data_IF_894080169753
#
_entry.id   IF_894080169753
#
_cell.length_a   1.000
_cell.length_b   1.000
_cell.length_c   1.000
_cell.angle_alpha   90.00
_cell.angle_beta   90.00
_cell.angle_gamma   90.00
#
_symmetry.space_group_name_H-M   'P 1'
#
loop_
_entity.id
_entity.type
_entity.pdbx_description
1 polymer ?
#
# COMPACT_ATOMS: atom_id res chain seq x y z
N UNK A 1 6.59 -4.83 -17.17
CA UNK A 1 7.44 -3.85 -17.74
C UNK A 1 7.99 -3.04 -16.59
N UNK A 2 8.99 -2.52 -16.73
CA UNK A 2 9.45 -1.35 -15.65
C UNK A 2 10.26 -0.24 -16.23
N UNK A 3 9.64 1.06 -16.48
CA UNK A 3 9.66 1.97 -17.07
C UNK A 3 10.42 2.78 -16.21
N UNK A 4 11.72 3.32 -16.62
CA UNK A 4 12.81 4.31 -15.80
C UNK A 4 12.37 5.45 -15.83
N UNK A 5 12.42 6.31 -14.72
CA UNK A 5 11.31 7.51 -14.16
C UNK A 5 12.62 7.98 -12.95
N UNK A 6 12.69 9.49 -13.36
CA UNK A 6 12.86 10.42 -12.47
C UNK A 6 11.92 10.75 -11.39
N UNK A 7 12.78 10.60 -10.34
CA UNK A 7 11.92 11.29 -8.80
C UNK A 7 12.99 12.48 -8.25
N UNK A 8 12.17 13.17 -7.36
CA UNK A 8 12.68 13.89 -6.40
C UNK A 8 13.67 13.65 -5.59
N UNK A 9 15.05 14.18 -5.23
CA UNK A 9 15.96 12.82 -4.44
C UNK A 9 15.68 13.21 -3.08
N UNK A 10 14.77 13.67 -2.33
CA UNK A 10 14.91 13.97 -0.98
C UNK A 10 13.10 12.89 -1.04
N UNK A 11 12.14 12.80 -1.82
CA UNK A 11 11.23 11.92 -2.27
C UNK A 11 11.90 10.45 -1.76
N UNK A 12 12.97 9.95 -2.85
CA UNK A 12 13.88 8.98 -2.95
C UNK A 12 14.10 8.47 -1.29
N UNK A 13 14.77 9.48 -1.05
CA UNK A 13 15.36 9.31 0.43
C UNK A 13 14.75 9.01 1.34
N UNK A 14 13.64 10.02 1.87
CA UNK A 14 12.25 9.32 2.61
C UNK A 14 11.89 7.96 2.14
N UNK A 15 11.29 7.64 0.83
CA UNK A 15 11.24 6.08 1.11
C UNK A 15 11.88 5.28 1.46
N UNK A 16 13.04 5.77 1.18
CA UNK A 16 14.09 4.54 1.41
C UNK A 16 14.41 4.16 3.28
N UNK A 17 14.20 5.42 4.12
CA UNK A 17 13.75 5.41 5.25
C UNK A 17 12.97 4.71 5.71
N UNK A 18 11.45 4.65 5.33
CA UNK A 18 10.46 4.23 5.53
C UNK A 18 10.56 2.77 5.14
N UNK A 19 11.14 2.23 3.65
CA UNK A 19 10.75 1.11 3.61
C UNK A 19 12.00 0.21 4.01
N UNK A 20 12.64 0.52 5.00
CA UNK A 20 13.72 0.16 5.69
C UNK A 20 12.84 -0.70 6.72
N UNK A 21 12.16 0.68 7.61
CA UNK A 21 11.41 -0.14 8.56
C UNK A 21 10.22 -0.64 8.28
N UNK A 22 9.70 -0.69 7.01
CA UNK A 22 8.35 -1.36 7.02
C UNK A 22 8.90 -2.75 6.07
N UNK A 23 10.04 -3.66 6.12
CA UNK A 23 10.89 -4.60 5.44
C UNK A 23 10.58 -4.29 3.73
N UNK A 24 10.35 -3.15 3.45
CA UNK A 24 10.54 -3.23 1.69
C UNK A 24 11.51 -2.85 0.98
N UNK A 25 11.35 -2.79 -0.07
CA UNK A 25 12.25 -1.91 -1.10
C UNK A 25 12.09 -0.17 -1.14
N UNK A 26 12.99 0.39 -1.68
CA UNK A 26 12.68 1.66 -1.85
C UNK A 26 11.59 2.01 -3.27
N UNK A 27 11.63 1.46 -3.95
CA UNK A 27 10.21 1.20 -5.33
C UNK A 27 9.00 0.63 -4.83
N UNK A 28 9.02 -0.30 -3.59
CA UNK A 28 8.16 -0.97 -3.12
C UNK A 28 7.30 -0.18 -2.26
N UNK A 29 8.04 0.30 -1.70
CA UNK A 29 7.56 1.74 -0.70
C UNK A 29 6.79 3.28 -1.36
N UNK A 30 7.58 3.56 -2.32
CA UNK A 30 6.76 4.38 -3.23
C UNK A 30 5.50 3.89 -4.12
N UNK A 31 5.80 2.92 -4.35
CA UNK A 31 4.30 2.37 -5.26
C UNK A 31 2.92 1.74 -3.99
N UNK A 32 3.48 1.62 -2.72
CA UNK A 32 2.68 1.45 -1.66
C UNK A 32 2.00 3.20 -1.33
N UNK A 33 3.13 3.96 -1.29
CA UNK A 33 2.42 5.32 -1.07
C UNK A 33 1.06 5.94 -2.25
N UNK A 34 2.01 5.63 -3.62
CA UNK A 34 0.95 5.54 -4.74
C UNK A 34 -0.33 5.14 -4.93
N UNK A 35 0.01 3.93 -4.66
CA UNK A 35 -1.30 3.06 -4.62
C UNK A 35 -2.26 3.39 -3.23
N UNK A 36 -1.91 4.18 -2.08
CA UNK A 36 -2.75 4.66 -1.09
C UNK A 36 -3.43 6.25 -1.62
N UNK A 37 -2.60 6.63 -1.93
CA UNK A 37 -3.07 7.90 -2.34
C UNK A 37 -4.08 7.92 -3.22
N UNK A 38 -3.97 7.09 -4.51
CA UNK A 38 -5.09 6.82 -5.32
C UNK A 38 -6.38 6.38 -5.16
N UNK A 39 -6.01 5.61 -4.24
CA UNK A 39 -7.18 5.16 -3.33
C UNK A 39 -8.03 6.58 -2.28
N UNK A 40 -6.82 6.81 -1.63
CA UNK A 40 -7.80 8.26 -0.99
C UNK A 40 -8.37 9.41 -1.86
N UNK A 41 -7.49 9.76 -2.60
CA UNK A 41 -8.23 10.63 -3.52
C UNK A 41 -9.58 10.24 -4.26
N UNK A 42 -9.91 8.81 -4.52
CA UNK A 42 -11.25 7.99 -4.95
C UNK A 42 -11.86 8.37 -4.23
N UNK A 43 -12.00 8.12 -2.94
CA UNK A 43 -12.64 7.70 -1.62
C UNK A 43 -12.38 8.48 -0.59
N UNK A 44 -12.25 10.04 -0.50
CA UNK A 44 -11.69 11.15 0.25
C UNK A 44 -12.37 11.03 2.26
N UNK A 45 -13.28 10.03 1.63
CA UNK A 45 -14.33 10.20 3.31
C UNK A 45 -13.49 8.51 3.72
N UNK A 46 -13.02 8.21 3.20
CA UNK A 46 -12.25 6.71 3.83
C UNK A 46 -10.84 7.11 4.76
N UNK A 47 -10.93 6.34 6.15
CA UNK A 47 -9.83 7.21 7.26
C UNK A 47 -8.49 5.85 5.97
N UNK A 48 -7.35 6.67 6.45
CA UNK A 48 -6.17 5.78 6.48
C UNK A 48 -5.88 4.50 6.74
N UNK A 49 -6.63 3.82 7.87
CA UNK A 49 -6.84 2.57 8.64
C UNK A 49 -7.35 2.05 7.84
N UNK A 50 -8.63 2.46 7.49
CA UNK A 50 -9.51 1.57 6.39
C UNK A 50 -9.03 1.25 5.22
N UNK A 51 -8.64 2.19 4.58
CA UNK A 51 -7.94 1.68 3.18
C UNK A 51 -6.62 0.63 3.38
N UNK A 52 -6.02 0.87 3.98
CA UNK A 52 -4.88 -0.15 5.03
C UNK A 52 -5.53 -1.54 5.29
N UNK A 53 -6.40 -1.66 5.54
CA UNK A 53 -7.26 -2.89 6.42
C UNK A 53 -7.55 -3.35 5.00
N UNK A 54 -7.80 -2.62 4.52
CA UNK A 54 -8.64 -3.44 2.85
C UNK A 54 -8.52 -4.03 2.11
N UNK A 55 -6.72 -3.01 2.08
CA UNK A 55 -5.45 -3.88 1.15
C UNK A 55 -5.15 -5.41 1.89
N UNK A 56 -5.13 -5.47 3.20
CA UNK A 56 -4.70 -6.29 3.84
C UNK A 56 -5.82 -8.06 3.79
N UNK A 57 -6.89 -7.16 3.91
CA UNK A 57 -8.16 -8.34 3.74
C UNK A 57 -7.68 -8.62 2.94
N UNK A 58 -7.72 -7.87 1.18
CA UNK A 58 -7.36 -8.00 0.11
C UNK A 58 -6.34 -9.69 -0.19
N UNK A 59 -5.52 -9.02 0.59
CA UNK A 59 -4.33 -9.97 0.20
C UNK A 59 -4.60 -11.52 1.42
N UNK A 60 -5.34 -11.33 2.11
CA UNK A 60 -5.46 -12.61 2.88
C UNK A 60 -6.36 -13.56 1.97
N UNK A 61 -7.66 -12.80 1.63
CA UNK A 61 -8.56 -13.73 0.58
C UNK A 61 -7.45 -14.19 -0.60
N UNK A 62 -6.58 -13.82 -0.99
CA UNK A 62 -5.55 -13.61 -2.43
C UNK A 62 -4.85 -14.89 -1.98
N UNK A 63 -4.31 -14.93 -0.45
CA UNK A 63 -3.75 -16.10 0.19
C UNK A 63 -4.73 -17.28 0.38
N UNK A 64 -5.94 -17.72 0.30
CA UNK A 64 -6.80 -18.53 0.97
C UNK A 64 -6.82 -18.42 2.73
N UNK A 65 -6.33 -17.26 3.45
CA UNK A 65 -6.34 -16.89 4.54
C UNK A 65 -7.72 -16.40 4.91
N UNK A 66 -8.98 -16.88 4.42
CA UNK A 66 -9.98 -16.18 4.91
C UNK A 66 -10.92 -17.16 4.84
N UNK A 67 -11.95 -16.98 6.22
CA UNK A 67 -12.98 -17.86 6.49
C UNK A 67 -14.33 -17.56 5.96
N UNK A 68 -15.52 -18.36 5.70
CA UNK A 68 -16.95 -17.84 5.48
C UNK A 68 -17.51 -17.36 6.65
N UNK A 69 -18.04 -16.35 6.33
CA UNK A 69 -18.98 -15.68 7.92
C UNK A 69 -19.91 -16.46 8.08
N UNK A 70 -20.12 -17.41 8.60
CA UNK A 70 -21.40 -18.14 8.61
C UNK A 70 -22.39 -17.19 9.61
N UNK A 71 -23.32 -16.70 9.65
CA UNK A 71 -24.60 -15.54 10.45
C UNK A 71 -25.31 -17.12 11.09
N UNK A 72 -25.77 -16.78 11.90
CA UNK A 72 -26.52 -17.34 13.16
C UNK A 72 -27.63 -16.48 13.79
#
# INVERSE_FOLDING_TARGET
MSTAIKLDSALVETARIYASAAHRSTPKQIEHWATLGRIAEQNPELPYDFIVGLLQARAQVKAGDASEYTFG
#
